data_IF_077126339800
#
_entry.id   IF_077126339800
#
_cell.length_a   1.000
_cell.length_b   1.000
_cell.length_c   1.000
_cell.angle_alpha   90.00
_cell.angle_beta   90.00
_cell.angle_gamma   90.00
#
_symmetry.space_group_name_H-M   'P 1'
#
loop_
_entity.id
_entity.type
_entity.pdbx_description
1 polymer ?
#
# COMPACT_ATOMS: atom_id res chain seq x y z
N UNK A 1 3.19 -11.94 5.41
CA UNK A 1 3.95 -11.43 4.70
C UNK A 1 3.11 -10.71 3.60
N UNK A 2 3.06 -9.74 3.12
CA UNK A 2 2.85 -8.53 1.92
C UNK A 2 3.13 -8.36 0.42
N UNK A 3 2.43 -8.22 -0.62
CA UNK A 3 2.34 -7.66 -1.80
C UNK A 3 2.28 -5.75 -1.42
N UNK A 4 3.81 -5.44 -1.62
CA UNK A 4 4.14 -4.40 -2.01
C UNK A 4 4.95 -3.79 -3.09
N UNK A 5 4.31 -2.46 -3.76
CA UNK A 5 5.25 -2.13 -5.07
C UNK A 5 5.08 -0.95 -5.07
N UNK A 6 6.18 -0.08 -5.69
CA UNK A 6 6.21 1.22 -6.04
C UNK A 6 6.30 1.39 -7.65
N UNK A 7 5.58 2.17 -8.54
CA UNK A 7 5.73 2.74 -9.55
C UNK A 7 5.54 4.36 -10.02
N UNK A 8 6.35 4.15 -10.87
CA UNK A 8 6.42 5.71 -11.95
C UNK A 8 5.70 5.91 -12.48
N UNK A 9 4.93 7.13 -12.88
CA UNK A 9 3.96 7.41 -14.09
C UNK A 9 4.20 8.67 -14.39
N UNK A 10 4.09 8.88 -15.78
CA UNK A 10 3.41 9.97 -16.24
C UNK A 10 1.89 10.45 -16.99
N UNK A 11 1.35 11.10 -16.74
CA UNK A 11 -0.46 11.31 -17.27
C UNK A 11 0.34 12.11 -18.31
N UNK A 12 -0.76 12.02 -19.25
CA UNK A 12 -0.92 12.63 -20.48
C UNK A 12 -0.95 14.47 -20.85
N UNK A 13 -0.88 14.91 -19.51
CA UNK A 13 -0.63 15.69 -19.01
C UNK A 13 0.98 16.44 -19.14
N UNK A 14 1.14 15.14 -18.93
CA UNK A 14 2.93 15.26 -18.11
C UNK A 14 3.06 15.24 -16.82
N UNK A 15 2.34 15.30 -16.06
CA UNK A 15 2.27 15.25 -14.74
C UNK A 15 2.75 14.07 -14.06
N UNK A 16 3.85 14.16 -13.19
CA UNK A 16 4.64 12.71 -12.63
C UNK A 16 4.40 12.84 -11.55
N UNK A 17 4.34 11.23 -11.16
CA UNK A 17 3.59 10.72 -10.28
C UNK A 17 4.49 9.55 -9.59
N UNK A 18 4.89 9.33 -8.58
CA UNK A 18 5.27 8.54 -7.66
C UNK A 18 3.94 7.51 -6.30
N UNK A 19 3.93 6.34 -6.71
CA UNK A 19 2.57 5.87 -6.81
C UNK A 19 3.26 4.65 -5.58
N UNK A 20 2.51 4.05 -4.54
CA UNK A 20 2.76 3.28 -3.37
C UNK A 20 1.74 2.26 -3.13
N UNK A 21 1.78 1.14 -3.73
CA UNK A 21 0.91 0.07 -3.72
C UNK A 21 0.87 -0.84 -2.47
N UNK A 22 -0.29 -1.50 -2.31
CA UNK A 22 0.14 -2.75 -0.88
C UNK A 22 -1.15 -3.21 -0.54
N UNK A 23 -1.38 -4.52 -0.52
CA UNK A 23 -2.38 -5.19 -0.09
C UNK A 23 -2.85 -4.71 1.57
N UNK A 24 -3.64 -5.73 1.85
CA UNK A 24 -4.26 -4.79 4.05
C UNK A 24 -3.92 -6.46 4.42
N UNK A 25 -3.19 -7.84 4.27
CA UNK A 25 -3.35 -8.87 4.90
C UNK A 25 -2.60 -8.56 5.86
N UNK A 26 -2.58 -8.80 7.31
CA UNK A 26 -1.94 -9.21 7.96
C UNK A 26 -1.83 -10.84 7.89
N UNK A 27 -0.87 -12.06 8.43
CA UNK A 27 -1.20 -13.47 8.21
C UNK A 27 -0.04 -13.93 9.42
N UNK A 28 -0.74 -15.26 10.38
CA UNK A 28 -0.06 -16.01 11.04
C UNK A 28 -0.26 -16.82 10.71
N UNK A 29 1.06 -18.20 10.98
CA UNK A 29 1.20 -19.52 11.33
C UNK A 29 1.17 -19.47 12.88
N UNK A 30 0.24 -20.65 13.01
CA UNK A 30 0.47 -20.87 14.55
C UNK A 30 1.18 -21.58 15.03
N UNK A 31 1.71 -22.14 16.40
CA UNK A 31 2.49 -23.64 16.16
C UNK A 31 1.81 -24.99 16.16
N UNK A 32 0.32 -25.12 16.22
CA UNK A 32 -0.07 -25.64 15.47
C UNK A 32 -0.65 -25.86 14.35
N UNK A 33 0.22 -25.23 13.12
CA UNK A 33 -0.01 -24.95 11.95
C UNK A 33 -1.19 -24.00 11.43
N UNK A 34 -1.91 -24.08 12.08
CA UNK A 34 -2.98 -23.30 11.85
C UNK A 34 -2.62 -21.76 11.13
N UNK A 35 -3.10 -21.88 9.92
CA UNK A 35 -3.39 -20.29 9.29
C UNK A 35 -4.57 -19.47 9.36
N UNK A 36 -3.83 -18.25 9.90
CA UNK A 36 -4.81 -17.06 10.39
C UNK A 36 -4.97 -15.32 9.41
N UNK A 37 -5.29 -14.70 9.09
CA UNK A 37 -5.56 -13.80 8.53
C UNK A 37 -6.43 -12.23 9.16
N UNK A 38 -6.06 -11.11 8.90
CA UNK A 38 -6.61 -10.19 9.16
C UNK A 38 -6.35 -9.19 7.99
N UNK A 39 -7.19 -8.50 7.19
CA UNK A 39 -7.28 -7.96 5.71
C UNK A 39 -7.75 -6.44 6.04
N UNK A 40 -7.51 -5.59 7.21
CA UNK A 40 -7.56 -4.47 7.08
C UNK A 40 -6.88 -3.66 7.95
N UNK A 41 -5.29 -4.03 7.76
CA UNK A 41 -4.14 -3.74 8.11
C UNK A 41 -3.99 -2.23 7.24
N UNK A 42 -3.60 -0.99 7.68
CA UNK A 42 -2.43 -0.29 6.87
C UNK A 42 -0.87 -0.63 6.76
N UNK A 43 -0.74 -0.72 5.65
CA UNK A 43 0.69 -0.93 5.25
C UNK A 43 1.25 0.07 4.55
N UNK A 44 0.76 1.16 4.13
CA UNK A 44 1.47 2.51 3.57
C UNK A 44 0.82 3.61 4.51
N UNK A 45 1.54 4.50 4.50
CA UNK A 45 1.43 5.52 5.49
C UNK A 45 1.89 6.90 4.82
N UNK A 46 0.99 8.15 5.03
CA UNK A 46 1.87 9.64 4.46
C UNK A 46 1.99 10.26 5.71
N UNK A 47 2.80 11.25 5.53
CA UNK A 47 3.48 12.09 6.47
C UNK A 47 2.64 13.44 6.31
N UNK A 48 2.22 14.05 7.45
CA UNK A 48 1.45 15.02 7.38
C UNK A 48 2.26 16.47 6.73
N UNK A 49 3.28 16.66 6.99
CA UNK A 49 4.15 17.34 6.96
C UNK A 49 5.24 17.71 5.91
N UNK A 50 5.28 16.59 5.24
CA UNK A 50 5.95 16.53 4.15
C UNK A 50 5.48 15.13 2.72
N UNK A 51 5.99 15.49 1.51
CA UNK A 51 5.79 14.75 0.50
C UNK A 51 6.57 12.87 0.76
N UNK A 52 6.44 12.43 1.88
CA UNK A 52 6.93 11.49 2.97
C UNK A 52 5.94 10.42 2.21
N UNK A 53 5.70 9.00 1.75
CA UNK A 53 5.35 7.99 1.99
C UNK A 53 6.10 6.95 2.38
N UNK A 54 5.36 6.42 3.80
CA UNK A 54 6.39 5.28 3.81
C UNK A 54 5.85 3.79 4.17
N UNK A 55 5.78 2.42 3.72
CA UNK A 55 5.19 1.28 3.49
C UNK A 55 6.13 -0.23 3.88
N UNK A 56 5.14 -0.82 4.35
CA UNK A 56 5.90 -1.71 4.97
C UNK A 56 5.50 -2.97 4.07
N UNK A 57 7.04 -4.23 4.44
CA UNK A 57 6.61 -5.53 3.83
C UNK A 57 7.39 -6.79 4.72
N UNK A 58 6.89 -7.80 5.48
CA UNK A 58 7.74 -8.40 6.65
C UNK A 58 7.36 -8.47 8.07
N UNK A 59 8.01 -8.57 8.54
CA UNK A 59 7.66 -8.07 10.61
C UNK A 59 6.70 -7.31 10.30
N UNK A 60 5.33 -7.17 10.47
CA UNK A 60 4.12 -6.49 11.19
C UNK A 60 3.95 -5.89 12.38
N UNK A 61 4.59 -6.38 12.84
CA UNK A 61 4.47 -6.24 14.75
C UNK A 61 5.07 -4.75 14.59
N UNK A 62 6.66 -4.79 14.46
CA UNK A 62 7.90 -4.40 14.36
C UNK A 62 7.80 -2.91 13.50
N UNK A 63 7.32 -3.33 12.50
CA UNK A 63 7.40 -1.99 11.28
C UNK A 63 5.59 -1.23 11.82
N UNK A 64 4.92 -1.47 12.31
CA UNK A 64 3.72 -0.75 12.68
C UNK A 64 4.00 0.12 13.72
N UNK A 65 4.38 -0.68 14.75
CA UNK A 65 4.69 0.31 15.78
C UNK A 65 5.79 0.94 15.94
N UNK A 66 7.14 0.74 14.66
CA UNK A 66 8.24 2.15 14.62
C UNK A 66 7.69 2.86 13.56
N UNK A 67 7.22 2.04 12.34
CA UNK A 67 6.28 3.73 11.62
C UNK A 67 5.64 4.93 12.34
N UNK A 68 4.15 4.08 13.22
CA UNK A 68 3.22 4.84 14.14
C UNK A 68 4.07 5.85 15.00
N UNK A 69 5.50 5.47 15.44
CA UNK A 69 6.42 6.53 16.26
C UNK A 69 6.91 7.51 15.17
N UNK A 70 7.81 6.63 14.39
CA UNK A 70 8.17 7.78 13.06
C UNK A 70 7.40 8.81 12.56
N UNK A 71 6.20 8.25 12.20
CA UNK A 71 5.10 9.22 11.95
C UNK A 71 4.95 10.29 12.63
N UNK A 72 4.44 9.73 14.25
CA UNK A 72 4.00 10.95 15.37
C UNK A 72 5.44 11.81 15.36
N UNK A 73 6.74 11.38 15.69
CA UNK A 73 7.58 12.38 15.69
C UNK A 73 8.12 13.09 15.00
N UNK A 74 8.11 12.61 13.68
CA UNK A 74 7.99 13.55 12.86
C UNK A 74 7.44 14.49 11.84
N UNK A 75 6.05 14.04 12.18
CA UNK A 75 4.75 15.23 12.27
C UNK A 75 4.94 16.22 13.30
N UNK A 76 5.32 15.86 14.94
CA UNK A 76 5.77 16.80 15.76
C UNK A 76 6.96 17.62 16.14
N UNK A 77 7.88 17.60 15.08
CA UNK A 77 9.14 17.87 15.04
C UNK A 77 9.42 18.87 14.21
N UNK A 78 9.76 20.43 14.47
CA UNK A 78 10.42 21.09 13.49
C UNK A 78 11.31 21.17 13.02
N UNK A 79 11.63 19.90 13.34
CA UNK A 79 12.97 19.31 12.81
C UNK A 79 12.88 19.09 11.47
N UNK A 80 11.85 18.55 10.81
CA UNK A 80 11.25 18.43 9.38
C UNK A 80 10.89 18.90 8.60
N UNK A 81 10.92 20.42 8.66
CA UNK A 81 10.44 21.49 7.55
C UNK A 81 11.37 21.72 7.19
N UNK A 82 10.84 21.27 5.67
CA UNK A 82 11.45 21.43 4.52
C UNK A 82 12.44 22.13 4.23
N UNK A 83 14.08 22.03 4.92
CA UNK A 83 15.50 22.58 4.56
C UNK A 83 16.06 21.26 5.05
N UNK A 84 15.74 20.09 5.40
CA UNK A 84 16.52 18.59 5.74
C UNK A 84 16.45 17.89 4.89
N UNK A 85 18.14 17.50 4.64
CA UNK A 85 18.44 16.89 3.06
C UNK A 85 18.01 15.70 3.10
N UNK A 86 17.23 14.80 1.96
CA UNK A 86 17.23 13.49 1.62
C UNK A 86 17.81 13.07 2.72
N UNK A 87 19.33 12.85 3.13
CA UNK A 87 20.11 11.93 3.83
C UNK A 87 20.15 12.09 4.95
N UNK A 88 19.63 13.58 5.75
CA UNK A 88 19.65 13.84 7.27
C UNK A 88 18.29 12.76 7.60
N UNK A 89 17.20 12.87 6.49
CA UNK A 89 16.00 12.42 6.81
C UNK A 89 16.12 10.56 6.47
N UNK A 90 17.06 10.64 5.82
CA UNK A 90 17.02 8.87 6.14
C UNK A 90 18.24 8.36 7.09
N UNK A 91 19.05 8.99 7.50
CA UNK A 91 19.99 8.58 8.58
C UNK A 91 19.14 8.86 10.12
N UNK A 92 17.84 9.29 10.25
CA UNK A 92 17.25 9.74 11.44
C UNK A 92 16.10 8.37 11.45
N UNK A 93 15.67 8.25 9.81
CA UNK A 93 14.87 7.25 9.82
C UNK A 93 15.76 5.50 10.50
N UNK A 94 16.99 5.72 9.57
CA UNK A 94 17.82 4.73 10.01
C UNK A 94 17.96 4.37 11.75
N UNK A 95 17.91 5.61 12.17
CA UNK A 95 18.87 5.33 13.52
C UNK A 95 17.72 4.81 14.35
N UNK A 96 16.26 5.58 14.41
CA UNK A 96 14.87 5.32 15.21
C UNK A 96 15.10 3.43 14.95
N UNK A 97 14.93 3.17 13.56
CA UNK A 97 14.71 1.52 13.21
C UNK A 97 15.86 0.62 14.30
N UNK A 98 17.18 1.38 14.04
CA UNK A 98 18.51 0.44 14.70
C UNK A 98 18.34 0.56 15.61
N UNK A 99 18.26 1.42 16.70
CA UNK A 99 17.72 1.73 18.35
C UNK A 99 16.39 0.67 18.63
N UNK A 100 15.35 0.73 17.70
CA UNK A 100 14.55 0.37 17.94
C UNK A 100 14.55 -1.61 17.88
N UNK A 101 15.27 -1.66 16.97
CA UNK A 101 15.42 -3.01 16.84
C UNK A 101 16.48 -3.81 17.60
N UNK A 102 17.77 -3.31 17.70
CA UNK A 102 18.54 -3.14 19.59
C UNK A 102 17.39 -3.73 20.53
N UNK A 103 16.45 -3.10 20.75
CA UNK A 103 15.99 -3.59 21.66
C UNK A 103 14.60 -4.63 21.29
N UNK A 104 14.63 -4.95 20.62
CA UNK A 104 13.46 -6.28 20.35
C UNK A 104 14.00 -7.47 20.61
N UNK A 105 12.80 -8.41 21.29
CA UNK A 105 12.98 -9.22 21.49
C UNK A 105 13.40 -10.18 19.87
N UNK A 106 14.66 -10.99 20.06
CA UNK A 106 14.88 -11.82 19.08
C UNK A 106 14.37 -13.23 18.75
N UNK A 107 13.51 -13.51 19.82
CA UNK A 107 12.74 -14.86 19.69
C UNK A 107 11.15 -14.50 18.60
N UNK A 108 11.31 -13.47 19.05
CA UNK A 108 9.56 -12.66 18.13
C UNK A 108 10.24 -12.06 16.60
N UNK A 109 11.48 -11.91 16.30
CA UNK A 109 12.12 -11.09 15.33
C UNK A 109 11.70 -11.68 14.13
N UNK A 110 11.36 -11.19 12.54
CA UNK A 110 11.60 -11.50 11.50
C UNK A 110 12.07 -10.52 10.67
N UNK A 111 12.07 -10.65 9.47
CA UNK A 111 12.88 -10.51 8.29
C UNK A 111 11.84 -9.62 8.29
N UNK A 112 12.12 -7.76 7.71
CA UNK A 112 11.25 -6.70 7.45
C UNK A 112 12.12 -6.15 6.21
N UNK A 113 10.96 -5.63 5.48
CA UNK A 113 11.84 -3.81 5.17
C UNK A 113 10.87 -2.63 4.70
N UNK A 114 10.85 -1.50 5.35
CA UNK A 114 10.30 -0.34 4.91
C UNK A 114 10.71 0.16 4.13
N UNK A 115 9.85 0.71 3.40
CA UNK A 115 10.11 1.65 1.76
C UNK A 115 9.92 2.57 2.23
N UNK A 116 10.30 3.68 1.62
CA UNK A 116 10.29 5.07 1.68
C UNK A 116 10.30 5.76 0.21
N UNK A 117 9.22 6.77 0.02
CA UNK A 117 9.40 7.25 -1.18
C UNK A 117 9.12 8.83 -0.46
N UNK A 118 9.87 9.74 -1.42
CA UNK A 118 9.67 10.99 -0.91
C UNK A 118 9.78 12.03 -2.43
N UNK A 119 9.24 13.50 -2.27
CA UNK A 119 9.58 14.47 -3.34
C UNK A 119 10.47 15.07 -2.22
N UNK A 120 11.66 15.72 -2.61
CA UNK A 120 12.37 16.85 -2.07
C UNK A 120 13.32 17.80 -3.62
N UNK A 121 12.74 19.09 -3.10
CA UNK A 121 12.76 20.06 -4.16
C UNK A 121 12.19 19.43 -5.40
N UNK A 122 12.45 19.02 -6.11
CA UNK A 122 12.06 18.67 -7.16
C UNK A 122 12.18 17.36 -7.99
N UNK A 123 12.14 16.63 -6.79
CA UNK A 123 13.65 15.11 -7.28
C UNK A 123 12.46 14.49 -6.44
N UNK A 124 12.34 13.31 -6.51
CA UNK A 124 11.82 11.60 -6.40
C UNK A 124 12.71 10.60 -5.99
N UNK A 125 12.51 10.78 -4.92
CA UNK A 125 13.63 9.61 -3.99
C UNK A 125 12.67 8.31 -3.62
N UNK A 126 13.58 7.07 -3.60
CA UNK A 126 12.73 5.80 -3.32
C UNK A 126 14.00 5.09 -2.75
N UNK A 127 14.01 4.96 -1.08
CA UNK A 127 14.89 3.80 -0.39
C UNK A 127 14.00 2.65 0.47
N UNK A 128 15.14 1.56 0.80
CA UNK A 128 14.37 0.66 1.43
C UNK A 128 15.63 0.72 2.97
N UNK A 129 14.63 0.55 3.58
CA UNK A 129 15.53 -0.29 5.14
C UNK A 129 15.22 -1.61 5.26
N UNK A 130 16.41 -2.94 5.20
CA UNK A 130 15.94 -4.25 5.13
C UNK A 130 16.85 -4.53 6.40
N UNK A 131 16.08 -5.43 6.84
CA UNK A 131 16.32 -6.21 8.11
C UNK A 131 16.64 -7.52 7.39
N UNK A 132 17.30 -8.70 7.84
CA UNK A 132 17.48 -9.93 7.44
C UNK A 132 17.79 -10.19 8.86
N UNK A 133 16.88 -11.37 9.49
CA UNK A 133 16.97 -11.99 10.95
C UNK A 133 18.42 -12.89 11.19
N UNK A 134 18.53 -13.52 10.36
CA UNK A 134 19.88 -14.24 9.46
C UNK A 134 21.25 -13.42 10.15
N UNK A 135 21.11 -12.08 9.42
CA UNK A 135 22.22 -11.52 9.38
C UNK A 135 22.52 -10.59 10.62
N UNK A 136 20.96 -10.41 11.57
CA UNK A 136 21.30 -9.42 12.55
C UNK A 136 21.50 -8.25 12.29
N UNK A 137 21.64 -7.54 10.91
CA UNK A 137 22.14 -6.28 10.57
C UNK A 137 20.78 -5.74 9.79
N UNK A 138 20.58 -4.58 9.98
CA UNK A 138 19.66 -3.56 9.66
C UNK A 138 20.50 -2.83 8.32
N UNK A 139 20.22 -2.71 7.08
CA UNK A 139 21.12 -2.47 6.06
C UNK A 139 20.36 -0.80 5.33
N UNK A 140 20.98 0.02 4.53
CA UNK A 140 20.47 0.76 3.60
C UNK A 140 20.23 -0.15 2.37
N UNK A 141 18.84 -0.14 1.74
CA UNK A 141 18.60 -0.57 -0.05
C UNK A 141 18.08 0.71 -0.75
N UNK A 142 19.49 1.03 -1.30
CA UNK A 142 19.62 2.17 -2.34
C UNK A 142 18.44 1.70 -3.60
N UNK A 143 17.30 2.39 -3.57
CA UNK A 143 16.68 2.18 -4.92
C UNK A 143 17.25 3.21 -5.91
N UNK A 144 17.41 2.65 -6.96
CA UNK A 144 17.49 3.38 -8.59
C UNK A 144 16.80 3.69 -8.84
N UNK A 145 16.30 5.46 -8.67
CA UNK A 145 14.91 6.15 -9.52
C UNK A 145 14.86 5.66 -10.98
N UNK A 146 13.63 5.54 -11.63
CA UNK A 146 13.64 5.34 -13.42
C UNK A 146 14.02 6.59 -13.80
N UNK A 147 14.76 6.72 -14.89
CA UNK A 147 14.09 8.13 -16.18
C UNK A 147 12.53 8.05 -16.85
N UNK A 148 12.31 6.82 -17.02
CA UNK A 148 10.70 6.61 -17.71
C UNK A 148 9.89 5.94 -16.78
N UNK A 149 8.87 6.03 -17.68
CA UNK A 149 7.81 5.71 -16.28
C UNK A 149 7.98 3.33 -16.17
N UNK A 150 8.00 3.02 -14.75
CA UNK A 150 8.17 1.92 -14.78
C UNK A 150 7.68 1.52 -13.26
N UNK A 151 7.83 0.29 -12.95
CA UNK A 151 7.99 -0.40 -11.30
C UNK A 151 9.22 0.35 -10.99
N UNK A 152 9.10 1.23 -9.40
CA UNK A 152 10.34 1.28 -8.71
C UNK A 152 11.12 0.32 -8.04
N UNK A 153 9.90 -0.31 -7.18
CA UNK A 153 10.38 -1.59 -6.51
C UNK A 153 9.27 -2.23 -6.92
N UNK A 154 9.52 -4.02 -6.26
CA UNK A 154 8.28 -4.95 -5.65
C UNK A 154 8.82 -5.40 -4.87
N UNK A 155 8.42 -5.81 -3.36
CA UNK A 155 8.82 -6.82 -2.77
C UNK A 155 7.43 -7.54 -2.09
N UNK A 156 7.98 -8.46 -0.97
CA UNK A 156 7.53 -9.32 -0.27
C UNK A 156 6.60 -10.73 -0.82
N UNK A 157 6.45 -11.32 0.02
CA UNK A 157 5.52 -12.74 -0.80
C UNK A 157 5.02 -12.65 -1.67
N UNK A 158 3.96 -11.68 -2.21
CA UNK A 158 3.50 -11.02 -3.03
C UNK A 158 4.27 -10.37 -4.28
N UNK A 159 5.67 -9.93 -3.93
CA UNK A 159 5.96 -9.53 -4.84
C UNK A 159 6.57 -10.30 -6.33
N UNK A 160 6.54 -11.39 -6.27
CA UNK A 160 7.07 -12.10 -7.47
C UNK A 160 6.02 -12.88 -7.89
N UNK A 161 4.48 -12.71 -7.71
CA UNK A 161 3.18 -12.86 -8.43
C UNK A 161 2.52 -11.86 -8.75
N UNK A 162 3.07 -10.42 -8.37
CA UNK A 162 2.94 -9.11 -8.74
C UNK A 162 3.38 -8.64 -9.81
N UNK A 163 5.18 -9.29 -10.20
CA UNK A 163 5.89 -9.32 -11.58
C UNK A 163 5.29 -9.95 -11.96
N UNK A 164 4.83 -11.36 -12.37
CA UNK A 164 4.30 -12.28 -13.01
C UNK A 164 2.82 -11.66 -13.74
N UNK A 165 2.17 -10.87 -12.66
CA UNK A 165 1.11 -10.52 -13.53
C UNK A 165 0.70 -9.09 -13.85
N UNK A 166 1.86 -8.47 -13.43
CA UNK A 166 2.31 -7.12 -14.67
C UNK A 166 2.70 -7.77 -16.25
N UNK A 167 3.31 -9.04 -15.86
CA UNK A 167 3.96 -9.48 -17.79
C UNK A 167 2.77 -10.32 -18.46
N UNK A 168 1.87 -10.66 -17.31
CA UNK A 168 0.07 -10.64 -18.02
C UNK A 168 -0.20 -9.90 -18.92
N UNK A 169 -0.38 -8.69 -18.03
CA UNK A 169 -1.40 -7.49 -18.82
C UNK A 169 -0.30 -6.80 -19.96
N UNK A 170 -1.49 -6.57 -20.95
CA UNK A 170 -1.07 -5.87 -21.72
C UNK A 170 -1.20 -4.34 -21.91
N UNK A 171 -0.05 -3.21 -21.75
CA UNK A 171 -0.10 -2.30 -21.68
C UNK A 171 -0.80 -0.99 -22.78
N UNK A 172 -1.28 -1.78 -23.65
CA UNK A 172 -2.13 -1.42 -24.84
C UNK A 172 -3.80 -1.07 -24.27
N UNK A 173 -3.91 -1.84 -23.40
CA UNK A 173 -5.15 -2.26 -22.96
C UNK A 173 -5.79 -0.97 -22.05
N UNK A 174 -4.80 -0.73 -21.29
CA UNK A 174 -4.67 0.02 -19.80
C UNK A 174 -3.72 0.88 -19.71
N UNK A 175 -4.27 2.27 -18.93
CA UNK A 175 -3.48 3.53 -19.16
C UNK A 175 -1.95 2.57 -17.75
N UNK A 176 -1.00 3.59 -18.32
CA UNK A 176 0.28 2.97 -17.14
C UNK A 176 -0.14 2.62 -15.63
N UNK A 177 -0.87 3.28 -15.20
CA UNK A 177 -1.13 3.18 -13.35
C UNK A 177 -1.96 2.86 -13.17
N UNK A 178 -3.33 2.19 -13.75
CA UNK A 178 -4.05 1.06 -14.14
C UNK A 178 -3.66 -0.47 -14.11
N UNK A 179 -2.50 -0.33 -15.03
CA UNK A 179 -1.82 -1.67 -15.66
C UNK A 179 -1.45 -1.77 -14.36
N UNK A 180 -0.73 -1.39 -13.26
CA UNK A 180 0.41 -1.30 -12.03
C UNK A 180 -0.68 -2.15 -10.93
N UNK A 181 -1.77 -0.84 -11.09
CA UNK A 181 -2.92 -1.01 -9.55
C UNK A 181 -3.26 -2.80 -10.35
N UNK A 182 -4.30 -2.76 -11.43
CA UNK A 182 -4.77 -3.93 -11.57
C UNK A 182 -3.78 -5.31 -11.82
N UNK A 183 -2.12 -5.38 -11.51
CA UNK A 183 -1.48 -6.41 -11.50
C UNK A 183 -1.70 -6.49 -9.47
N UNK A 184 -1.86 -5.71 -9.01
CA UNK A 184 -1.82 -6.11 -7.33
C UNK A 184 -3.62 -6.54 -7.29
N UNK A 185 -4.28 -6.00 -7.98
CA UNK A 185 -5.96 -6.87 -7.78
C UNK A 185 -5.97 -8.21 -8.36
N UNK A 186 -5.06 -8.53 -9.34
CA UNK A 186 -5.03 -9.95 -10.12
C UNK A 186 -4.55 -10.84 -8.78
N UNK A 187 -3.77 -10.40 -7.96
CA UNK A 187 -2.85 -11.09 -7.37
C UNK A 187 -3.87 -11.04 -5.92
N UNK A 188 -4.27 -10.29 -5.40
CA UNK A 188 -5.48 -10.32 -4.61
C UNK A 188 -6.62 -11.53 -4.66
N UNK A 189 -7.01 -10.98 -5.83
CA UNK A 189 -8.39 -12.01 -6.15
C UNK A 189 -7.60 -13.62 -6.78
N UNK A 190 -7.02 -13.54 -7.25
CA UNK A 190 -6.53 -14.99 -7.82
C UNK A 190 -5.81 -15.81 -6.26
N UNK A 191 -5.93 -14.97 -5.20
CA UNK A 191 -5.45 -15.94 -3.47
C UNK A 191 -4.22 -16.70 -3.66
N UNK A 192 -3.27 -16.61 -5.05
CA UNK A 192 -2.27 -17.39 -5.58
C UNK A 192 -1.27 -16.73 -4.09
N UNK A 193 -1.11 -16.16 -3.38
CA UNK A 193 -0.17 -16.42 -2.12
C UNK A 193 -1.33 -15.66 -0.97
N UNK A 194 -1.39 -16.74 0.11
CA UNK A 194 -2.10 -16.65 1.16
C UNK A 194 -2.48 -15.54 2.37
N UNK A 195 -1.19 -14.91 2.22
CA UNK A 195 -0.71 -14.26 2.56
C UNK A 195 -0.61 -12.71 1.73
N UNK A 196 -1.17 -12.38 0.68
CA UNK A 196 -1.92 -11.22 -0.04
C UNK A 196 -2.94 -10.92 0.45
N UNK A 197 -3.70 -10.39 0.37
CA UNK A 197 -5.48 -10.02 0.34
C UNK A 197 -5.84 -9.19 1.08
N UNK A 198 -6.94 -8.50 1.25
CA UNK A 198 -7.71 -7.54 1.73
C UNK A 198 -7.92 -6.47 0.57
N UNK A 199 -8.46 -5.54 0.92
CA UNK A 199 -9.46 -4.01 0.24
C UNK A 199 -7.64 -3.06 -0.11
N UNK A 200 -7.40 -3.34 -1.73
CA UNK A 200 -5.88 -2.43 -1.79
C UNK A 200 -6.18 -1.46 -1.26
N UNK A 201 -4.54 -0.72 -1.22
CA UNK A 201 -4.47 0.47 -0.42
C UNK A 201 -3.16 0.91 -1.87
N UNK A 202 -3.22 2.55 -1.85
CA UNK A 202 -2.83 3.56 -2.89
C UNK A 202 -2.01 4.65 -2.03
N UNK A 203 -1.35 5.04 -2.44
CA UNK A 203 -0.76 6.84 -1.66
C UNK A 203 -0.01 7.39 -2.91
N UNK A 204 -0.07 8.30 -3.85
CA UNK A 204 0.45 8.36 -4.87
C UNK A 204 1.12 10.23 -4.13
N UNK A 205 2.33 10.42 -4.43
CA UNK A 205 2.96 11.82 -4.38
C UNK A 205 2.89 12.20 -5.89
N UNK A 206 2.08 13.28 -6.02
CA UNK A 206 1.77 14.40 -7.25
C UNK A 206 2.93 15.94 -7.42
N UNK A 207 3.72 15.47 -8.13
CA UNK A 207 5.49 16.41 -8.18
C UNK A 207 4.50 17.84 -8.38
N UNK A 208 3.85 18.00 -9.59
CA UNK A 208 3.69 19.19 -10.28
C UNK A 208 2.65 19.96 -9.32
N UNK A 209 1.79 19.16 -8.60
CA UNK A 209 0.83 19.43 -7.11
C UNK A 209 1.08 19.72 -6.11
N UNK A 210 2.51 19.26 -5.67
CA UNK A 210 3.42 19.42 -4.47
C UNK A 210 2.56 19.03 -3.63
N UNK A 211 2.18 18.15 -3.66
CA UNK A 211 1.02 17.08 -2.69
C UNK A 211 0.69 15.23 -2.57
N UNK A 212 -0.04 14.54 -1.77
CA UNK A 212 -0.01 13.82 -1.73
C UNK A 212 -1.52 13.37 -1.62
N UNK A 213 -1.67 12.26 -2.38
CA UNK A 213 -3.36 11.89 -2.89
C UNK A 213 -3.26 10.29 -2.01
N UNK A 214 -4.40 10.86 -1.61
CA UNK A 214 -4.35 8.61 -0.89
C UNK A 214 -5.67 8.76 -1.65
N UNK A 215 -5.99 7.21 -1.90
CA UNK A 215 -7.07 6.76 -3.12
C UNK A 215 -7.71 5.48 -2.08
N UNK A 216 -9.00 5.72 -1.84
CA UNK A 216 -9.94 5.45 -1.22
C UNK A 216 -10.71 4.24 -2.92
N UNK A 217 -9.98 2.90 -2.33
CA UNK A 217 -10.55 1.69 -3.37
C UNK A 217 -12.11 1.56 -3.13
N UNK A 218 -13.36 1.18 -3.96
CA UNK A 218 -13.87 0.06 -4.07
C UNK A 218 -13.81 -1.28 -4.17
N UNK A 219 -13.82 -1.90 -2.93
CA UNK A 219 -13.40 -3.30 -2.78
C UNK A 219 -14.63 -4.23 -2.35
N UNK A 220 -15.42 -4.79 -2.89
CA UNK A 220 -16.48 -5.90 -2.77
C UNK A 220 -17.62 -5.11 -2.42
N UNK A 221 -17.96 -3.65 -3.08
CA UNK A 221 -19.04 -2.86 -3.12
C UNK A 221 -19.13 -1.76 -1.75
N UNK A 222 -18.00 -1.79 -1.22
CA UNK A 222 -17.25 -0.91 0.28
C UNK A 222 -16.37 -0.13 -0.05
N UNK A 223 -15.96 1.29 0.18
CA UNK A 223 -15.28 2.15 0.14
C UNK A 223 -14.03 1.76 1.50
N UNK A 224 -12.59 2.01 0.92
CA UNK A 224 -12.19 1.58 2.19
C UNK A 224 -10.65 2.51 1.85
N UNK A 225 -10.07 3.06 2.75
CA UNK A 225 -8.77 3.72 3.18
C UNK A 225 -8.34 3.40 3.83
N UNK A 226 -6.94 3.32 3.60
CA UNK A 226 -5.69 2.36 4.25
C UNK A 226 -6.09 1.03 4.89
N UNK A 227 -6.90 0.21 3.96
CA UNK A 227 -7.46 -0.97 4.84
C UNK A 227 -8.56 -0.77 5.99
N UNK A 228 -9.28 0.34 6.19
CA UNK A 228 -10.72 0.76 6.70
C UNK A 228 -11.40 1.23 6.36
N UNK A 229 -12.56 0.68 6.48
CA UNK A 229 -13.72 1.13 5.58
C UNK A 229 -14.38 2.10 6.35
N UNK A 230 -14.05 3.43 4.80
CA UNK A 230 -14.62 4.57 4.95
C UNK A 230 -16.21 4.88 4.77
N UNK A 231 -16.72 4.53 5.95
CA UNK A 231 -18.11 4.57 6.72
C UNK A 231 -18.33 5.99 7.24
N UNK A 232 -16.71 6.94 7.83
CA UNK A 232 -17.50 7.84 8.70
C UNK A 232 -16.74 9.25 7.89
N UNK A 233 -15.98 8.99 6.77
CA UNK A 233 -15.72 10.43 6.14
C UNK A 233 -16.62 11.23 5.65
N UNK A 234 -17.06 12.35 6.30
CA UNK A 234 -18.13 13.37 5.47
C UNK A 234 -17.61 14.12 4.61
N UNK A 235 -16.50 14.59 4.62
CA UNK A 235 -16.25 15.25 3.74
C UNK A 235 -14.56 15.28 3.14
N UNK A 236 -14.11 14.27 2.54
CA UNK A 236 -12.39 13.94 2.16
C UNK A 236 -12.10 15.10 1.16
N UNK A 237 -12.00 16.22 1.20
CA UNK A 237 -11.49 17.03 0.62
C UNK A 237 -10.07 17.00 -0.41
N UNK A 238 -9.41 15.36 -0.09
CA UNK A 238 -8.11 15.14 -0.16
C UNK A 238 -8.01 13.87 -0.72
N UNK A 239 -9.38 12.82 -0.91
CA UNK A 239 -9.10 11.34 -1.34
C UNK A 239 -9.82 11.10 -2.79
N UNK A 240 -8.93 10.36 -3.32
CA UNK A 240 -9.32 9.85 -4.88
C UNK A 240 -10.10 8.60 -4.29
N UNK A 241 -11.27 8.53 -5.51
CA UNK A 241 -12.30 7.03 -5.07
C UNK A 241 -11.92 6.71 -6.46
N UNK A 242 -11.28 5.31 -6.30
CA UNK A 242 -11.25 4.28 -7.41
C UNK A 242 -11.88 3.39 -7.36
N UNK A 243 -12.11 2.18 -8.74
CA UNK A 243 -12.90 0.63 -8.55
C UNK A 243 -11.53 0.15 -8.67
N UNK A 244 -11.37 -1.65 -9.10
CA UNK A 244 -11.15 -2.29 -8.94
C UNK A 244 -10.37 -2.57 -10.75
N UNK A 245 -10.69 -1.47 -11.04
CA UNK A 245 -10.13 -1.77 -12.84
C UNK A 245 -9.64 -0.24 -13.05
N UNK A 246 -9.59 0.57 -11.47
CA UNK A 246 -8.79 2.00 -11.52
C UNK A 246 -9.75 3.30 -12.12
N UNK A 247 -10.88 2.95 -12.38
CA UNK A 247 -11.43 3.95 -13.13
C UNK A 247 -11.95 5.16 -11.48
N UNK A 248 -12.11 6.22 -11.70
CA UNK A 248 -12.66 7.41 -11.13
C UNK A 248 -13.81 7.30 -10.71
N UNK A 249 -14.23 7.64 -9.70
CA UNK A 249 -15.73 7.56 -8.91
C UNK A 249 -15.86 8.87 -8.00
N UNK A 250 -16.80 9.54 -8.89
CA UNK A 250 -17.07 10.75 -8.38
C UNK A 250 -18.18 10.60 -7.11
N UNK A 251 -17.97 10.73 -5.70
CA UNK A 251 -18.10 10.13 -4.55
C UNK A 251 -19.48 11.42 -4.17
N UNK A 252 -20.75 10.86 -4.90
CA UNK A 252 -21.90 11.78 -4.52
C UNK A 252 -22.04 10.67 -3.37
N UNK A 253 -22.56 11.40 -2.28
CA UNK A 253 -22.38 11.12 -0.65
C UNK A 253 -24.03 9.55 -1.05
N UNK A 254 -25.26 10.76 -1.56
CA UNK A 254 -26.31 10.16 -1.65
C UNK A 254 -26.30 8.65 -2.66
N UNK A 255 -25.53 8.28 -3.99
CA UNK A 255 -25.21 7.41 -4.48
C UNK A 255 -24.43 5.90 -3.54
N UNK A 256 -23.57 6.68 -2.88
CA UNK A 256 -22.49 5.63 -1.79
C UNK A 256 -23.62 4.78 -0.89
N UNK A 257 -25.02 5.48 -0.89
CA UNK A 257 -25.82 4.75 0.15
C UNK A 257 -26.57 3.54 -1.27
N UNK A 258 -26.92 3.88 -2.47
CA UNK A 258 -27.66 2.95 -3.20
C UNK A 258 -26.77 2.03 -3.80
N UNK A 259 -25.24 1.96 -3.70
CA UNK A 259 -24.39 1.61 -3.96
C UNK A 259 -24.34 0.06 -3.34
N UNK A 260 -23.80 0.87 -2.34
CA UNK A 260 -24.26 -0.60 -0.74
C UNK A 260 -24.88 -1.19 -0.88
N UNK A 261 -26.69 -0.89 -1.17
CA UNK A 261 -27.74 -1.79 -1.24
C UNK A 261 -27.59 -2.46 -2.69
N UNK A 262 -27.51 -1.74 -3.33
CA UNK A 262 -27.15 -2.67 -4.99
C UNK A 262 -26.35 -3.63 -4.77
N UNK A 263 -25.10 -3.36 -4.47
CA UNK A 263 -24.37 -4.50 -4.18
C UNK A 263 -25.11 -5.82 -3.23
N UNK A 264 -25.06 -4.98 -2.27
CA UNK A 264 -25.79 -6.26 -1.12
C UNK A 264 -27.07 -7.24 -1.69
N UNK A 265 -27.63 -6.17 -2.57
CA UNK A 265 -28.79 -6.87 -3.36
C UNK A 265 -28.40 -7.96 -4.14
N UNK A 266 -27.40 -7.73 -5.44
CA UNK A 266 -26.67 -8.54 -5.75
C UNK A 266 -26.11 -9.56 -5.54
N UNK A 267 -25.32 -9.70 -4.61
CA UNK A 267 -24.61 -10.62 -3.79
C UNK A 267 -25.97 -11.51 -2.95
N UNK A 268 -27.05 -10.73 -2.69
CA UNK A 268 -28.03 -11.60 -2.21
C UNK A 268 -28.61 -12.54 -3.43
N UNK A 269 -29.19 -12.33 -4.31
CA UNK A 269 -28.95 -12.49 -5.48
C UNK A 269 -28.27 -13.72 -6.18
N UNK A 270 -27.06 -13.62 -6.30
CA UNK A 270 -26.03 -14.54 -6.25
C UNK A 270 -26.36 -15.81 -5.44
N UNK A 271 -26.32 -15.51 -4.01
CA UNK A 271 -25.85 -16.41 -2.74
C UNK A 271 -27.41 -17.06 -3.21
N UNK A 272 -28.51 -16.35 -3.13
CA UNK A 272 -29.90 -17.13 -3.69
C UNK A 272 -29.86 -17.91 -4.37
N UNK A 273 -29.17 -17.51 -5.82
CA UNK A 273 -29.32 -18.50 -7.02
C UNK A 273 -28.36 -19.73 -6.76
N UNK A 274 -26.72 -19.16 -5.57
CA UNK A 274 -26.11 -20.63 -5.73
C UNK A 274 -27.12 -21.63 -4.40
N UNK A 275 -28.13 -21.04 -3.57
CA UNK A 275 -28.67 -21.58 -2.80
C UNK A 275 -29.55 -22.71 -3.81
N UNK A 276 -29.98 -22.57 -4.49
CA UNK A 276 -31.37 -23.24 -5.38
C UNK A 276 -30.32 -24.22 -6.33
N UNK A 277 -29.31 -24.02 -6.65
CA UNK A 277 -28.45 -24.85 -7.58
C UNK A 277 -27.62 -26.14 -6.61
N UNK A 278 -27.37 -26.02 -5.47
CA UNK A 278 -27.52 -26.75 -4.87
C UNK A 278 -28.18 -27.90 -3.99
N UNK A 279 -29.31 -27.10 -3.80
CA UNK A 279 -30.63 -28.17 -3.59
C UNK A 279 -31.31 -29.30 -4.75
N UNK A 280 -30.85 -29.01 -6.02
CA UNK A 280 -31.05 -29.66 -7.67
C UNK A 280 -29.87 -30.80 -7.60
N UNK A 281 -28.93 -31.45 -6.44
CA UNK A 281 -28.08 -32.41 -6.73
C UNK A 281 -28.09 -33.13 -5.93
#
# INVERSE_FOLDING_TARGET
MTAIASFYSISESGNKTLSMISDSRISWIFPNGTRETYDFSQKIFQLQNSLDVLGYCGDSFFCLMNLSQIISYLNNSTVFTNSNSFLAKKNMIFKILEDSLNLYPSSVEQDFTIYWNSLIGNEFYSHGFRYLKKNGILKDKKIKFPTTMKWVFYDGSGGKYYFKALKNLNFEDYNFSRTYFKALVDIIESKIDWQTGGPPQMISIRKEFNDIQSTSVIYNGRFYLHGIEDQLISDPVKVEYRDLDFNFYTADYKKRNNYTKSFKRKMNLENWRNSITKTSS
#
